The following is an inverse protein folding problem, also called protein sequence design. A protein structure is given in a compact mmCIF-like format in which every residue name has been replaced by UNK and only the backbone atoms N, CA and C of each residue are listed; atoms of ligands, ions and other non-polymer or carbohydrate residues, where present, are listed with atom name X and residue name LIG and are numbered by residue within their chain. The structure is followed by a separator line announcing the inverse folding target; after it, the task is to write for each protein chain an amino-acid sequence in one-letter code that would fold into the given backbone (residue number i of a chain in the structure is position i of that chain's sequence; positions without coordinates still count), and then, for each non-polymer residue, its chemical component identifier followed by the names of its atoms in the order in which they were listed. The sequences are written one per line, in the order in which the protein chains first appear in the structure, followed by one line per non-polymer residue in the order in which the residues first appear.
data_IF_655095010054
#
_entry.id   IF_655095010054
#
_cell.length_a   1.000
_cell.length_b   1.000
_cell.length_c   1.000
_cell.angle_alpha   90.00
_cell.angle_beta   90.00
_cell.angle_gamma   90.00
#
_symmetry.space_group_name_H-M   'P 1'
#
loop_
_entity.id
_entity.type
_entity.pdbx_description
1 polymer ?
#
# COMPACT_ATOMS: atom_id res chain seq x y z
N UNK A 1 -46.30 0.34 68.48
CA UNK A 1 -45.83 -0.74 66.80
C UNK A 1 -46.58 0.26 65.37
N UNK A 2 -46.55 1.34 64.82
CA UNK A 2 -47.19 1.65 63.91
C UNK A 2 -45.91 2.50 62.97
N UNK A 3 -44.64 2.94 63.87
CA UNK A 3 -44.05 3.85 63.27
C UNK A 3 -42.46 2.94 62.54
N UNK A 4 -42.34 1.93 63.38
CA UNK A 4 -41.06 0.78 63.29
C UNK A 4 -41.37 0.18 61.63
N UNK A 5 -42.75 -0.35 61.26
CA UNK A 5 -43.16 -0.89 59.97
C UNK A 5 -42.63 0.24 59.03
N UNK A 6 -43.49 1.71 59.60
CA UNK A 6 -43.27 2.47 57.91
C UNK A 6 -41.85 3.17 57.35
N UNK A 7 -40.94 3.12 58.70
CA UNK A 7 -39.50 3.10 58.30
C UNK A 7 -38.68 1.88 57.36
N UNK A 8 -39.09 0.45 57.82
CA UNK A 8 -38.57 -0.38 57.07
C UNK A 8 -39.18 -0.98 55.68
N UNK A 9 -40.57 -0.43 55.70
CA UNK A 9 -41.40 0.04 54.10
C UNK A 9 -40.56 0.94 53.20
N UNK A 10 -40.37 2.09 54.06
CA UNK A 10 -39.53 2.86 53.15
C UNK A 10 -38.09 2.83 52.80
N UNK A 11 -37.42 1.81 53.54
CA UNK A 11 -35.88 1.24 53.70
C UNK A 11 -36.25 0.20 53.00
N UNK A 12 -36.78 -0.75 52.87
CA UNK A 12 -37.08 -1.59 51.77
C UNK A 12 -37.39 -0.73 49.74
N UNK A 13 -38.21 0.32 49.57
CA UNK A 13 -38.81 0.73 49.10
C UNK A 13 -37.75 1.41 47.86
N UNK A 14 -36.52 1.89 48.92
CA UNK A 14 -35.55 2.52 48.56
C UNK A 14 -34.18 1.61 48.08
N UNK A 15 -34.55 0.62 48.47
CA UNK A 15 -33.21 -0.71 48.42
C UNK A 15 -33.85 -1.07 46.44
N UNK A 16 -35.02 -1.05 46.30
CA UNK A 16 -35.87 -1.73 45.57
C UNK A 16 -35.63 -0.73 43.96
N UNK A 17 -35.38 0.61 44.47
CA UNK A 17 -35.28 1.56 43.68
C UNK A 17 -33.19 1.30 43.35
N UNK A 18 -33.14 1.54 44.21
CA UNK A 18 -31.27 1.49 43.94
C UNK A 18 -30.64 0.02 43.35
N UNK A 19 -31.33 -0.69 43.40
CA UNK A 19 -31.08 -1.98 42.87
C UNK A 19 -31.53 -2.20 41.30
N UNK A 20 -32.72 -1.52 41.07
CA UNK A 20 -33.09 -1.16 39.33
C UNK A 20 -32.66 -0.17 38.95
N UNK A 21 -31.77 0.82 39.66
CA UNK A 21 -31.19 1.65 38.97
C UNK A 21 -29.59 1.26 38.55
N UNK A 22 -29.10 0.70 39.64
CA UNK A 22 -28.11 -0.34 39.18
C UNK A 22 -27.88 -1.61 37.47
N UNK A 23 -29.23 -1.73 37.86
CA UNK A 23 -29.73 -3.08 36.65
C UNK A 23 -29.96 -2.33 35.31
N UNK A 24 -30.27 -1.05 35.77
CA UNK A 24 -30.28 0.03 34.35
C UNK A 24 -29.24 0.06 33.46
N UNK A 25 -28.43 0.73 34.71
CA UNK A 25 -26.99 1.43 34.37
C UNK A 25 -26.08 -0.11 33.58
N UNK A 26 -25.99 -1.30 34.33
CA UNK A 26 -25.17 -2.16 33.67
C UNK A 26 -25.44 -2.45 32.29
N UNK A 27 -27.34 -2.44 31.88
CA UNK A 27 -27.73 -3.15 31.06
C UNK A 27 -27.75 -1.81 29.92
N UNK A 28 -27.31 -0.36 30.46
CA UNK A 28 -27.04 0.49 28.94
C UNK A 28 -25.63 0.40 29.05
N UNK A 29 -24.69 0.00 29.62
CA UNK A 29 -23.25 0.15 30.05
C UNK A 29 -23.12 -1.16 29.43
N UNK A 30 -23.57 -2.40 28.88
CA UNK A 30 -23.48 -3.50 28.15
C UNK A 30 -24.07 -3.44 26.71
N UNK A 31 -25.13 -2.55 26.42
CA UNK A 31 -25.93 -2.15 24.81
C UNK A 31 -24.33 -1.38 24.52
N UNK A 32 -23.81 -0.26 25.17
CA UNK A 32 -22.86 0.31 24.03
C UNK A 32 -21.79 -0.19 24.20
N UNK A 33 -21.56 -1.67 24.89
CA UNK A 33 -19.98 -2.44 24.57
C UNK A 33 -20.66 -2.74 23.21
N UNK A 34 -21.43 -3.79 23.20
CA UNK A 34 -22.37 -4.37 22.01
C UNK A 34 -22.10 -3.68 20.75
N UNK A 35 -22.39 -2.47 20.85
CA UNK A 35 -22.75 -1.68 19.79
C UNK A 35 -20.98 -1.30 19.01
N UNK A 36 -20.61 -0.63 20.08
CA UNK A 36 -18.93 -0.64 19.62
C UNK A 36 -18.40 -1.22 19.37
N UNK A 37 -18.18 -2.41 19.95
CA UNK A 37 -18.05 -3.75 18.64
C UNK A 37 -18.53 -4.64 17.46
N UNK A 38 -20.19 -3.89 17.51
CA UNK A 38 -20.42 -3.81 16.21
C UNK A 38 -20.30 -3.18 15.25
N UNK A 39 -19.77 -1.84 15.79
CA UNK A 39 -19.11 -0.80 14.55
C UNK A 39 -18.03 -1.23 14.76
N UNK A 40 -16.62 -1.59 15.87
CA UNK A 40 -15.54 -2.28 15.15
C UNK A 40 -15.31 -3.10 14.28
N UNK A 41 -16.40 -3.98 14.01
CA UNK A 41 -16.77 -5.44 13.32
C UNK A 41 -17.07 -5.09 11.69
N UNK A 42 -17.72 -4.09 11.91
CA UNK A 42 -18.44 -3.39 10.35
C UNK A 42 -17.47 -2.54 9.60
N UNK A 43 -16.75 -1.56 10.61
CA UNK A 43 -15.16 -1.15 10.05
C UNK A 43 -13.81 -1.72 8.90
N UNK A 44 -14.18 -3.18 10.14
CA UNK A 44 -12.58 -4.00 9.79
C UNK A 44 -13.31 -4.65 8.58
N UNK A 45 -14.81 -5.09 8.59
CA UNK A 45 -14.65 -5.73 7.43
C UNK A 45 -15.13 -4.80 5.52
N UNK A 46 -15.69 -3.11 5.73
CA UNK A 46 -15.24 -2.67 4.75
C UNK A 46 -13.92 -2.52 4.62
N UNK A 47 -13.17 -2.33 5.96
CA UNK A 47 -11.26 -2.53 5.14
C UNK A 47 -11.31 -3.63 4.51
N UNK A 48 -11.75 -4.59 4.72
CA UNK A 48 -10.70 -5.87 3.90
C UNK A 48 -11.94 -5.74 2.83
N UNK A 49 -12.82 -5.53 2.52
CA UNK A 49 -13.14 -5.51 1.58
C UNK A 49 -12.67 -4.07 0.17
N UNK A 50 -12.02 -3.28 1.37
CA UNK A 50 -11.32 -2.45 -0.03
C UNK A 50 -9.66 -2.79 -0.35
N UNK A 51 -9.68 -3.38 0.87
CA UNK A 51 -8.09 -4.34 0.25
C UNK A 51 -8.10 -5.39 -0.69
N UNK A 52 -9.59 -6.14 -0.68
CA UNK A 52 -9.20 -6.87 -1.83
C UNK A 52 -9.72 -6.23 -2.67
N UNK A 53 -10.43 -5.46 -2.96
CA UNK A 53 -10.30 -4.52 -4.20
C UNK A 53 -9.13 -4.15 -4.86
N UNK A 54 -7.93 -3.69 -4.05
CA UNK A 54 -6.65 -3.16 -4.64
C UNK A 54 -6.43 -4.24 -5.09
N UNK A 55 -5.99 -5.34 -3.83
CA UNK A 55 -5.54 -6.96 -4.86
C UNK A 55 -6.05 -7.45 -6.29
N UNK A 56 -7.30 -6.93 -6.46
CA UNK A 56 -7.96 -7.14 -7.70
C UNK A 56 -7.84 -6.42 -8.77
N UNK A 57 -6.95 -5.30 -8.82
CA UNK A 57 -6.46 -4.23 -9.58
C UNK A 57 -5.36 -4.15 -9.54
N UNK A 58 -4.45 -4.72 -8.83
CA UNK A 58 -3.04 -4.75 -8.43
C UNK A 58 -2.18 -5.36 -9.59
N UNK A 59 -1.08 -4.92 -10.31
CA UNK A 59 -0.75 -6.33 -11.14
C UNK A 59 0.55 -6.97 -10.42
N UNK A 60 -0.37 -8.03 -10.43
CA UNK A 60 0.50 -8.98 -8.90
C UNK A 60 1.20 -9.76 -9.90
N UNK A 61 2.57 -10.76 -9.65
CA UNK A 61 2.94 -11.68 -10.19
C UNK A 61 1.96 -12.83 -9.66
N UNK A 62 2.01 -14.28 -10.40
CA UNK A 62 1.52 -15.13 -9.87
C UNK A 62 1.95 -15.71 -8.58
N UNK A 63 3.14 -16.10 -8.46
CA UNK A 63 3.78 -16.05 -6.76
C UNK A 63 4.34 -14.84 -6.20
N UNK A 64 3.16 -13.63 -6.29
CA UNK A 64 3.47 -12.78 -5.16
C UNK A 64 3.63 -12.67 -4.05
N UNK A 65 2.40 -13.92 -2.98
CA UNK A 65 3.29 -13.85 -1.92
C UNK A 65 4.19 -14.72 -1.17
N UNK A 66 4.63 -15.02 -2.23
CA UNK A 66 6.73 -15.40 -1.83
C UNK A 66 7.72 -14.41 -1.42
N UNK A 67 7.12 -13.16 -2.29
CA UNK A 67 7.90 -12.18 -1.91
C UNK A 67 8.04 -11.47 -0.76
N UNK A 68 8.39 -11.84 0.25
CA UNK A 68 8.35 -11.10 1.94
C UNK A 68 10.59 -11.49 2.05
N UNK A 69 10.66 -10.41 3.07
CA UNK A 69 11.61 -9.74 3.29
C UNK A 69 12.42 -10.98 3.87
N UNK A 70 12.48 -12.49 4.47
CA UNK A 70 12.77 -12.98 4.96
C UNK A 70 13.27 -14.12 4.12
N UNK A 71 12.58 -14.30 2.84
CA UNK A 71 12.99 -14.62 1.43
C UNK A 71 13.69 -14.29 1.06
N UNK A 72 14.92 -12.87 1.32
CA UNK A 72 15.69 -12.40 0.93
C UNK A 72 17.10 -12.50 1.37
N UNK A 73 17.63 -13.26 -0.18
CA UNK A 73 19.09 -13.46 -0.01
C UNK A 73 20.12 -12.30 -0.23
N UNK A 74 20.69 -11.97 1.16
CA UNK A 74 21.33 -10.76 0.85
C UNK A 74 22.74 -11.07 0.76
N UNK A 75 23.36 -10.47 -0.31
CA UNK A 75 24.97 -10.90 -0.65
C UNK A 75 26.16 -9.97 -0.48
N UNK A 76 25.23 -9.22 -0.08
CA UNK A 76 26.23 -7.39 0.07
C UNK A 76 25.56 -6.53 1.33
N UNK A 77 26.52 -5.52 2.17
CA UNK A 77 26.29 -4.81 3.11
C UNK A 77 25.58 -3.61 2.61
N UNK A 78 25.84 -3.25 0.90
CA UNK A 78 24.65 -2.09 0.66
C UNK A 78 23.22 -2.74 0.57
N UNK A 79 22.79 -4.50 -0.06
CA UNK A 79 21.87 -4.82 -0.18
C UNK A 79 21.05 -4.54 1.48
N UNK A 80 21.40 -4.98 2.55
CA UNK A 80 21.12 -4.93 3.56
C UNK A 80 21.01 -3.84 4.24
N UNK A 81 21.86 -2.88 3.57
CA UNK A 81 21.22 -1.12 4.26
C UNK A 81 20.17 -1.30 3.81
N UNK A 82 19.97 -1.56 2.11
CA UNK A 82 18.72 -1.14 1.43
C UNK A 82 17.32 -1.93 2.56
N UNK A 83 17.38 -3.04 2.28
CA UNK A 83 16.54 -4.34 3.33
C UNK A 83 16.20 -3.35 4.46
N UNK A 84 16.62 -3.59 5.67
CA UNK A 84 16.57 -1.92 6.74
C UNK A 84 15.95 -0.98 6.29
N UNK A 85 16.46 -0.10 5.59
CA UNK A 85 15.53 0.84 5.17
C UNK A 85 14.07 0.63 4.79
N UNK A 86 13.76 -0.32 4.11
CA UNK A 86 12.39 -0.85 3.56
C UNK A 86 11.94 -1.37 4.80
N UNK A 87 12.54 -1.99 5.36
CA UNK A 87 11.70 -2.62 6.86
C UNK A 87 11.26 -1.53 8.10
N UNK A 88 12.45 -0.53 7.74
CA UNK A 88 11.89 0.40 8.62
C UNK A 88 10.74 1.43 7.91
N UNK A 89 10.82 1.73 6.87
CA UNK A 89 9.51 2.09 5.96
C UNK A 89 8.21 1.62 6.55
N UNK A 90 8.20 0.53 6.22
CA UNK A 90 6.95 -0.21 6.49
C UNK A 90 7.09 0.16 8.08
N UNK A 91 7.57 0.31 9.17
CA UNK A 91 7.18 -0.01 10.66
C UNK A 91 7.13 1.00 10.67
N UNK A 92 7.36 2.41 10.14
CA UNK A 92 7.49 3.85 10.39
C UNK A 92 5.67 4.59 9.26
N UNK A 93 5.29 3.46 8.73
CA UNK A 93 4.50 4.06 7.92
C UNK A 93 3.65 4.87 7.71
N UNK A 94 3.09 4.67 9.11
CA UNK A 94 2.11 5.97 9.80
C UNK A 94 2.63 7.48 9.36
N UNK A 95 3.77 7.28 9.84
CA UNK A 95 4.75 8.96 10.20
C UNK A 95 5.24 9.26 8.40
N UNK A 96 5.49 8.27 7.63
CA UNK A 96 5.82 8.77 6.63
C UNK A 96 4.53 9.26 5.62
N UNK A 97 3.30 8.59 5.84
CA UNK A 97 1.84 8.87 5.45
C UNK A 97 1.68 9.92 5.58
N UNK A 98 2.23 10.69 6.82
CA UNK A 98 1.34 12.20 7.25
C UNK A 98 1.97 12.93 6.45
N UNK A 99 3.38 12.36 5.96
CA UNK A 99 4.57 13.96 4.97
C UNK A 99 4.15 13.26 3.78
N UNK A 100 3.66 12.68 3.24
CA UNK A 100 3.69 11.93 1.87
C UNK A 100 4.99 11.48 0.94
N UNK A 101 5.80 10.80 2.46
CA UNK A 101 7.06 10.67 1.62
C UNK A 101 6.85 9.21 1.29
N UNK A 102 7.65 8.73 0.29
CA UNK A 102 8.08 7.87 -0.84
C UNK A 102 9.65 7.36 -0.93
N UNK A 103 9.54 6.34 -1.60
CA UNK A 103 10.77 5.20 -2.25
C UNK A 103 10.77 5.50 -3.42
N UNK A 104 12.23 5.59 -3.81
CA UNK A 104 12.52 5.48 -5.50
C UNK A 104 13.98 4.35 -5.78
N UNK A 105 13.40 3.23 -6.40
CA UNK A 105 14.05 2.00 -6.14
C UNK A 105 15.10 2.39 -7.55
N UNK A 106 16.00 2.68 -7.74
CA UNK A 106 16.66 2.68 -8.94
C UNK A 106 17.70 1.74 -8.78
N UNK A 107 18.31 1.46 -10.28
CA UNK A 107 19.69 0.16 -10.75
C UNK A 107 18.77 -0.49 -12.04
N UNK A 108 20.37 -1.26 -12.15
CA UNK A 108 20.20 -1.99 -13.30
C UNK A 108 19.08 -3.37 -13.16
N UNK A 109 18.57 -3.40 -14.30
CA UNK A 109 18.01 -5.29 -14.74
C UNK A 109 18.52 -6.18 -13.53
N UNK A 110 17.42 -6.59 -13.14
CA UNK A 110 17.97 -7.89 -12.32
C UNK A 110 18.00 -7.80 -10.71
N UNK A 111 18.90 -6.35 -10.29
CA UNK A 111 19.20 -6.14 -9.15
C UNK A 111 17.76 -6.53 -8.12
N UNK A 112 16.96 -6.78 -8.04
CA UNK A 112 16.06 -7.04 -7.21
C UNK A 112 14.84 -5.83 -6.85
N UNK A 113 14.79 -4.65 -7.98
CA UNK A 113 13.68 -3.22 -7.05
C UNK A 113 12.56 -4.17 -7.24
N UNK A 114 12.07 -5.01 -7.84
CA UNK A 114 10.36 -5.47 -8.16
C UNK A 114 10.09 -6.27 -6.90
N UNK A 115 11.58 -7.24 -6.72
CA UNK A 115 11.41 -8.37 -5.63
C UNK A 115 11.31 -7.41 -4.60
N UNK A 116 12.14 -6.29 -4.05
CA UNK A 116 11.89 -5.89 -2.82
C UNK A 116 10.54 -4.57 -2.98
N UNK A 117 9.87 -4.33 -3.79
CA UNK A 117 9.05 -3.67 -3.59
C UNK A 117 7.39 -4.37 -3.55
N UNK A 118 7.60 -5.60 -4.14
CA UNK A 118 6.67 -6.48 -3.26
C UNK A 118 6.53 -6.97 -2.09
N UNK A 119 8.38 -6.90 -1.46
CA UNK A 119 8.37 -7.43 -0.10
C UNK A 119 7.44 -6.19 0.81
N UNK A 120 7.46 -5.07 0.58
CA UNK A 120 6.96 -3.87 1.37
C UNK A 120 5.37 -3.95 1.23
N UNK A 121 4.89 -4.64 -0.26
CA UNK A 121 3.58 -4.54 -0.79
C UNK A 121 2.83 -6.06 -0.03
N UNK A 122 3.84 -6.56 0.49
CA UNK A 122 3.08 -7.60 1.17
C UNK A 122 3.27 -6.97 2.52
N UNK A 123 4.29 -6.57 3.26
CA UNK A 123 4.31 -6.09 4.54
C UNK A 123 3.25 -4.83 5.01
N UNK A 124 2.56 -4.29 4.42
CA UNK A 124 1.86 -3.67 4.13
C UNK A 124 0.33 -4.19 4.07
N UNK A 125 0.49 -5.24 3.75
CA UNK A 125 -1.52 -6.10 3.54
C UNK A 125 -1.09 -6.46 4.84
N UNK A 126 -0.20 -6.95 5.15
CA UNK A 126 -0.25 -7.34 6.77
C UNK A 126 -0.67 -6.73 7.83
N UNK A 127 -0.34 -5.64 7.74
CA UNK A 127 -0.71 -4.21 8.51
C UNK A 127 -1.91 -3.30 8.32
N UNK A 128 -2.93 -3.79 7.45
CA UNK A 128 -4.43 -3.68 7.42
C UNK A 128 -4.01 -2.50 6.42
N UNK A 129 -3.48 -1.77 5.62
CA UNK A 129 -2.52 -0.81 4.44
C UNK A 129 -3.63 -1.45 3.50
N UNK A 130 -3.88 -0.43 2.86
CA UNK A 130 -4.64 -0.34 0.99
C UNK A 130 -3.35 -0.02 -0.15
N UNK A 131 -2.92 -1.50 -0.27
CA UNK A 131 -2.20 -0.94 -1.41
C UNK A 131 -2.37 -1.26 -2.73
N UNK A 132 -1.81 -0.55 -3.45
CA UNK A 132 -1.93 -0.40 -5.31
C UNK A 132 -0.64 -0.45 -5.56
N UNK A 133 -0.74 -2.15 -6.66
CA UNK A 133 0.38 -1.84 -7.26
C UNK A 133 0.32 -2.43 -8.65
N UNK A 134 1.06 -1.17 -9.73
CA UNK A 134 0.60 -0.85 -10.90
C UNK A 134 1.62 -0.42 -11.77
N UNK A 135 1.59 -0.27 -13.27
CA UNK A 135 2.97 0.55 -13.45
C UNK A 135 2.05 1.71 -14.01
N UNK A 136 3.01 2.61 -14.75
CA UNK A 136 1.97 4.05 -14.81
C UNK A 136 1.64 3.55 -16.54
N UNK A 137 1.78 2.59 -16.94
CA UNK A 137 1.04 2.21 -18.10
C UNK A 137 -0.37 1.50 -18.00
N UNK A 138 -0.23 0.86 -17.07
CA UNK A 138 -1.61 0.16 -15.76
C UNK A 138 -2.81 1.77 -16.05
N UNK A 139 -1.75 2.67 -15.37
CA UNK A 139 -2.98 4.14 -15.15
C UNK A 139 -3.39 4.54 -16.28
N UNK A 140 -2.38 4.40 -17.27
CA UNK A 140 -3.10 4.78 -18.78
C UNK A 140 -4.22 4.74 -19.50
N UNK A 141 -3.67 3.17 -19.34
CA UNK A 141 -5.37 2.02 -19.76
C UNK A 141 -6.14 2.15 -19.27
N UNK A 142 -5.95 2.66 -17.36
CA UNK A 142 -7.24 2.68 -16.99
C UNK A 142 -8.06 4.01 -17.14
N UNK A 143 -6.91 4.76 -17.64
CA UNK A 143 -7.64 6.54 -17.86
C UNK A 143 -8.09 6.07 -19.64
N UNK A 144 -7.45 5.34 -20.59
CA UNK A 144 -8.11 5.40 -22.00
C UNK A 144 -8.89 4.49 -21.63
N UNK A 145 -9.29 3.40 -21.01
CA UNK A 145 -10.70 2.68 -20.97
C UNK A 145 -11.92 3.48 -20.64
N UNK A 146 -11.52 4.16 -19.92
CA UNK A 146 -12.77 5.27 -19.62
C UNK A 146 -13.49 5.90 -20.89
N UNK A 147 -12.61 6.42 -22.48
CA UNK A 147 -13.29 6.75 -23.32
C UNK A 147 -13.99 5.56 -23.88
N UNK A 148 -14.49 4.67 -23.36
CA UNK A 148 -15.05 3.39 -24.57
C UNK A 148 -16.55 3.75 -23.85
N UNK A 149 -17.52 3.93 -24.14
CA UNK A 149 -18.95 3.61 -23.96
C UNK A 149 -19.48 2.48 -22.96
N UNK A 150 -18.70 1.20 -23.03
CA UNK A 150 -18.64 -0.24 -22.90
C UNK A 150 -18.32 -0.43 -21.44
N UNK A 151 -17.24 0.43 -20.37
CA UNK A 151 -17.22 0.48 -19.62
C UNK A 151 -17.89 1.39 -18.42
N UNK A 152 -18.35 1.25 -16.94
CA UNK A 152 -19.04 2.18 -16.18
C UNK A 152 -17.43 3.46 -15.66
N UNK A 153 -16.67 2.78 -15.94
CA UNK A 153 -15.56 3.60 -15.65
C UNK A 153 -14.87 5.18 -15.86
N UNK A 154 -15.10 5.85 -15.18
CA UNK A 154 -15.07 6.97 -15.47
C UNK A 154 -13.34 7.58 -14.68
N UNK A 155 -12.39 8.62 -15.31
CA UNK A 155 -11.54 9.28 -15.17
C UNK A 155 -11.34 9.72 -13.62
N UNK A 156 -12.28 9.86 -13.05
CA UNK A 156 -12.40 10.66 -11.73
C UNK A 156 -12.72 9.24 -11.04
N UNK A 157 -13.24 8.37 -11.28
CA UNK A 157 -13.02 6.40 -10.31
C UNK A 157 -11.59 6.52 -10.17
N UNK A 158 -10.88 6.60 -11.27
CA UNK A 158 -9.45 6.41 -11.72
C UNK A 158 -8.33 6.97 -10.41
N UNK A 159 -8.71 8.17 -10.25
CA UNK A 159 -8.04 9.46 -9.76
C UNK A 159 -8.60 8.74 -8.36
N UNK A 160 -9.84 9.01 -7.75
CA UNK A 160 -10.42 8.32 -6.60
C UNK A 160 -10.01 7.01 -6.04
N UNK A 161 -9.63 5.54 -6.70
CA UNK A 161 -8.87 4.60 -6.29
C UNK A 161 -7.14 5.65 -6.04
N UNK A 162 -6.53 6.02 -6.73
CA UNK A 162 -5.01 6.80 -6.52
C UNK A 162 -5.62 7.46 -5.13
N UNK A 163 -6.66 7.96 -5.00
CA UNK A 163 -6.31 8.90 -3.71
C UNK A 163 -6.94 7.56 -2.36
N UNK A 164 -7.27 6.84 -2.64
CA UNK A 164 -8.20 5.70 -1.52
C UNK A 164 -6.94 4.56 -1.06
N UNK A 165 -5.87 4.25 -1.89
CA UNK A 165 -4.99 3.56 -1.64
C UNK A 165 -3.95 4.33 -0.79
N UNK A 166 -3.68 3.58 0.32
CA UNK A 166 -2.78 4.30 1.18
C UNK A 166 -1.07 4.26 0.45
N UNK A 167 -0.88 3.70 0.05
CA UNK A 167 0.59 2.58 -0.29
C UNK A 167 0.26 3.26 -1.96
N UNK A 168 1.03 3.65 -2.91
CA UNK A 168 1.17 3.09 -4.38
C UNK A 168 2.14 2.79 -5.45
N UNK A 169 2.31 1.45 -5.70
CA UNK A 169 3.45 0.93 -5.79
C UNK A 169 3.86 1.11 -7.56
N UNK A 170 4.45 2.23 -8.41
CA UNK A 170 4.72 1.95 -9.73
C UNK A 170 5.66 1.45 -10.01
N UNK A 171 5.64 0.11 -10.23
CA UNK A 171 7.02 -0.84 -10.99
C UNK A 171 7.16 -0.46 -12.29
N UNK A 172 8.76 -0.43 -12.68
CA UNK A 172 9.14 -0.43 -13.82
C UNK A 172 8.75 0.76 -14.91
N UNK A 173 8.90 1.82 -13.77
CA UNK A 173 8.54 3.39 -14.42
C UNK A 173 9.98 3.43 -15.81
N UNK A 174 9.14 4.15 -16.70
CA UNK A 174 10.69 4.50 -17.80
C UNK A 174 10.65 3.77 -19.30
N UNK A 175 9.53 2.31 -18.86
CA UNK A 175 9.43 1.26 -20.07
C UNK A 175 8.48 1.72 -21.20
N UNK A 176 7.91 3.04 -20.52
CA UNK A 176 6.72 3.46 -21.14
C UNK A 176 6.75 4.14 -22.22
N UNK A 177 6.02 3.65 -23.66
CA UNK A 177 6.31 4.55 -25.10
C UNK A 177 5.01 5.75 -24.94
N UNK A 178 5.93 6.67 -24.43
CA UNK A 178 4.50 8.07 -23.94
C UNK A 178 4.90 8.90 -25.07
N UNK A 179 3.35 9.06 -25.84
CA UNK A 179 3.13 10.24 -26.51
C UNK A 179 3.48 11.10 -26.01
N UNK A 180 4.29 12.06 -27.04
CA UNK A 180 4.81 13.50 -26.88
C UNK A 180 3.62 14.59 -26.35
N UNK A 181 2.37 14.17 -26.85
CA UNK A 181 1.15 15.52 -26.41
C UNK A 181 0.50 14.48 -25.12
N UNK A 182 -0.35 13.55 -25.48
CA UNK A 182 -1.41 13.16 -24.42
C UNK A 182 -0.40 12.13 -23.44
N UNK A 183 0.29 11.62 -23.65
CA UNK A 183 1.31 10.97 -22.70
C UNK A 183 2.08 11.25 -21.55
N UNK A 184 2.59 12.89 -21.92
CA UNK A 184 3.56 13.51 -20.96
C UNK A 184 2.76 14.39 -20.16
N UNK A 185 1.30 14.94 -20.95
CA UNK A 185 -0.02 15.30 -20.02
C UNK A 185 -0.43 14.96 -19.19
N UNK A 186 -0.70 13.71 -19.27
CA UNK A 186 -1.03 12.86 -18.20
C UNK A 186 -0.11 12.38 -16.98
N UNK A 187 1.16 12.12 -17.84
CA UNK A 187 2.44 11.88 -16.89
C UNK A 187 2.18 13.10 -15.52
N UNK A 188 2.82 14.17 -16.28
CA UNK A 188 2.50 15.54 -15.15
C UNK A 188 0.93 15.30 -14.72
N UNK A 189 0.06 15.09 -15.24
CA UNK A 189 -1.45 15.21 -14.04
C UNK A 189 -1.01 14.04 -12.97
N UNK A 190 -0.70 13.20 -13.22
CA UNK A 190 -0.57 12.18 -12.29
C UNK A 190 0.52 11.88 -11.26
N UNK A 191 1.39 12.56 -11.27
CA UNK A 191 2.62 12.78 -10.50
C UNK A 191 2.19 13.86 -9.63
N UNK A 192 1.87 14.93 -10.25
CA UNK A 192 0.81 16.43 -9.46
C UNK A 192 0.18 15.82 -8.81
N UNK A 193 -0.71 15.06 -9.26
CA UNK A 193 -1.66 14.81 -7.96
C UNK A 193 -1.00 14.10 -7.07
N UNK A 194 -0.22 13.14 -6.99
CA UNK A 194 0.52 12.64 -5.85
C UNK A 194 1.02 13.53 -5.22
N UNK A 195 1.66 14.37 -5.60
CA UNK A 195 2.33 15.29 -4.69
C UNK A 195 1.55 16.35 -4.15
N UNK A 196 0.33 16.95 -4.80
CA UNK A 196 -0.72 17.87 -4.43
C UNK A 196 -1.49 17.35 -3.32
N UNK A 197 -1.66 15.73 -3.32
CA UNK A 197 -2.23 14.71 -2.49
C UNK A 197 -1.46 14.20 -1.25
N UNK A 198 -0.34 14.15 -1.18
CA UNK A 198 0.70 13.73 -0.24
C UNK A 198 0.87 12.48 0.10
N UNK A 199 0.72 11.82 -1.12
CA UNK A 199 0.71 10.38 -1.70
C UNK A 199 1.85 9.86 -1.15
N UNK A 200 1.65 8.63 -0.54
CA UNK A 200 3.00 7.68 -0.55
C UNK A 200 2.94 7.02 -1.64
N UNK A 201 4.11 7.16 -2.21
CA UNK A 201 4.36 6.58 -3.87
C UNK A 201 5.82 5.79 -3.78
N UNK A 202 5.70 4.41 -4.34
CA UNK A 202 7.19 3.76 -4.52
C UNK A 202 7.19 3.72 -5.47
N UNK A 203 8.48 3.87 -6.38
CA UNK A 203 8.64 3.87 -7.80
C UNK A 203 9.93 3.04 -7.86
N UNK A 204 9.71 2.17 -8.85
CA UNK A 204 11.43 1.27 -9.12
C UNK A 204 11.61 1.74 -10.65
N UNK A 205 12.54 1.72 -11.14
CA UNK A 205 13.23 1.82 -12.34
C UNK A 205 14.21 1.18 -12.70
N UNK A 206 14.34 1.20 -14.30
CA UNK A 206 16.18 1.18 -14.42
C UNK A 206 16.63 2.29 -15.33
N UNK A 207 16.00 3.53 -14.95
CA UNK A 207 16.95 4.90 -15.69
C UNK A 207 17.40 5.23 -15.25
N UNK A 208 19.00 5.21 -15.57
CA UNK A 208 19.78 6.39 -15.06
C UNK A 208 19.38 8.01 -14.34
N UNK A 209 20.29 8.79 -13.70
CA UNK A 209 19.72 9.64 -13.32
C UNK A 209 19.22 10.95 -14.25
N UNK A 210 19.94 10.91 -15.52
CA UNK A 210 19.76 11.41 -16.51
C UNK A 210 18.42 11.15 -17.46
N UNK A 211 18.70 10.26 -17.69
CA UNK A 211 17.22 9.46 -18.44
C UNK A 211 15.69 9.78 -17.72
N UNK A 212 15.86 9.89 -16.16
CA UNK A 212 14.92 9.75 -15.60
C UNK A 212 14.80 11.13 -15.65
N UNK A 213 15.45 12.67 -15.54
CA UNK A 213 15.18 13.44 -15.69
C UNK A 213 14.60 13.77 -17.53
N UNK A 214 15.29 13.19 -18.15
CA UNK A 214 14.78 13.54 -19.39
C UNK A 214 12.89 13.02 -19.83
N UNK A 215 13.08 11.57 -18.40
CA UNK A 215 11.77 11.09 -18.73
C UNK A 215 10.38 12.23 -18.02
N UNK A 216 11.02 12.63 -17.04
CA UNK A 216 9.86 13.40 -15.79
C UNK A 216 9.59 14.83 -16.94
N UNK A 217 10.73 15.58 -18.23
CA UNK A 217 10.61 16.65 -18.15
C UNK A 217 9.52 16.86 -19.36
N UNK A 218 8.32 17.51 -18.66
CA UNK A 218 6.85 17.46 -19.91
C UNK A 218 6.61 18.69 -20.53
N UNK A 219 7.36 20.07 -20.07
CA UNK A 219 7.41 21.09 -20.58
C UNK A 219 8.57 21.77 -20.66
N UNK A 220 10.00 21.16 -20.76
CA UNK A 220 11.47 21.89 -20.71
C UNK A 220 11.15 22.55 -19.43
N UNK A 221 10.55 21.83 -18.37
CA UNK A 221 10.69 22.34 -16.87
C UNK A 221 11.11 21.49 -15.78
N UNK A 222 11.83 21.23 -15.04
CA UNK A 222 12.26 20.60 -13.80
C UNK A 222 11.38 20.26 -12.74
N UNK A 223 10.25 20.69 -12.91
CA UNK A 223 9.61 21.15 -11.86
C UNK A 223 8.65 20.06 -11.48
N UNK A 224 8.52 19.29 -11.84
CA UNK A 224 7.98 17.57 -11.60
C UNK A 224 9.28 16.93 -11.32
N UNK A 225 10.33 17.09 -11.54
CA UNK A 225 11.53 16.31 -10.62
C UNK A 225 11.91 16.74 -9.90
N UNK A 226 11.82 18.01 -9.41
CA UNK A 226 11.82 18.51 -8.00
C UNK A 226 11.67 18.17 -6.89
N UNK A 227 9.96 17.74 -7.51
CA UNK A 227 8.90 17.48 -6.31
C UNK A 227 8.64 16.17 -6.39
N UNK A 228 9.49 15.31 -7.15
CA UNK A 228 9.76 13.72 -6.82
C UNK A 228 10.74 13.91 -6.01
N UNK A 229 11.71 14.68 -6.24
CA UNK A 229 13.05 14.63 -5.32
C UNK A 229 12.67 15.02 -3.84
N UNK A 230 11.71 15.93 -3.81
CA UNK A 230 11.61 16.56 -2.35
C UNK A 230 11.01 15.19 -1.49
N UNK A 231 10.00 14.47 -2.01
CA UNK A 231 8.98 13.35 -1.63
C UNK A 231 9.75 12.03 -1.67
N UNK A 232 10.58 11.79 -2.29
CA UNK A 232 11.45 9.70 -2.79
C UNK A 232 12.86 9.96 -2.01
N UNK A 233 12.94 9.16 -1.04
CA UNK A 233 14.33 8.98 -0.90
C UNK A 233 14.63 7.97 -1.72
N UNK A 234 15.93 7.82 -2.21
CA UNK A 234 16.54 7.25 -3.00
C UNK A 234 17.40 6.66 -2.75
N UNK A 235 16.92 4.46 -3.22
CA UNK A 235 17.73 3.58 -2.89
C UNK A 235 18.25 2.79 -4.43
N UNK A 236 19.68 3.14 -3.99
CA UNK A 236 20.37 3.00 -5.66
C UNK A 236 20.78 1.13 -5.53
N UNK A 237 20.47 0.45 -6.21
CA UNK A 237 20.74 -1.47 -6.18
C UNK A 237 21.93 -1.53 -6.88
N UNK A 238 22.70 -1.36 -6.78
CA UNK A 238 24.29 -0.93 -7.06
C UNK A 238 24.95 -2.00 -7.16
N UNK A 239 24.77 -3.58 -7.67
CA UNK A 239 24.89 -5.19 -7.79
C UNK A 239 24.50 -5.81 -9.34
N UNK A 240 25.33 -6.54 -9.39
CA UNK A 240 25.00 -7.62 -10.59
C UNK A 240 23.65 -7.84 -10.35
N UNK A 241 23.21 -8.69 -11.49
CA UNK A 241 22.08 -8.87 -12.16
C UNK A 241 21.61 -10.37 -11.03
N UNK A 242 21.23 -10.52 -10.28
CA UNK A 242 20.62 -12.77 -10.02
C UNK A 242 20.00 -12.99 -10.80
N UNK A 243 19.22 -12.80 -12.07
CA UNK A 243 18.68 -13.80 -13.04
C UNK A 243 19.45 -15.05 -13.88
N UNK A 244 20.73 -14.52 -14.21
CA UNK A 244 21.14 -15.44 -14.35
C UNK A 244 21.47 -16.83 -13.47
N UNK A 245 22.12 -16.26 -12.50
CA UNK A 245 21.93 -17.69 -11.38
C UNK A 245 20.98 -18.20 -10.88
N UNK A 246 19.62 -17.59 -10.71
CA UNK A 246 18.34 -18.08 -10.21
C UNK A 246 17.74 -18.85 -11.22
N UNK A 247 18.14 -18.33 -12.41
CA UNK A 247 17.38 -19.68 -13.72
C UNK A 247 18.69 -20.36 -13.74
N UNK A 248 20.03 -20.47 -13.57
CA UNK A 248 20.63 -21.63 -13.60
C UNK A 248 20.37 -23.03 -12.29
N UNK A 249 20.36 -22.15 -11.42
CA UNK A 249 19.69 -22.84 -9.96
C UNK A 249 18.40 -23.44 -10.34
N UNK A 250 17.69 -22.84 -10.56
CA UNK A 250 16.15 -23.82 -11.46
C UNK A 250 16.38 -24.67 -12.38
N UNK A 251 16.97 -24.30 -13.06
CA UNK A 251 16.88 -25.45 -14.17
C UNK A 251 17.84 -27.05 -13.45
N UNK A 252 18.92 -26.53 -12.44
CA UNK A 252 20.19 -27.73 -11.79
C UNK A 252 18.79 -28.30 -11.47
N UNK A 253 18.07 -27.68 -10.40
CA UNK A 253 16.58 -28.66 -9.71
C UNK A 253 16.22 -28.76 -10.75
N UNK A 254 15.32 -28.92 -11.87
CA UNK A 254 15.13 -29.28 -12.93
C UNK A 254 15.11 -30.33 -13.18
N UNK A 255 16.72 -30.75 -13.91
CA UNK A 255 17.46 -31.29 -13.85
C UNK A 255 17.71 -32.78 -13.31
N UNK A 256 18.06 -32.53 -11.62
CA UNK A 256 18.19 -33.47 -10.71
C UNK A 256 16.76 -34.37 -10.33
N UNK A 257 16.11 -33.66 -10.62
CA UNK A 257 14.45 -34.68 -10.37
C UNK A 257 14.32 -35.58 -11.54
N UNK A 258 14.64 -35.64 -12.48
CA UNK A 258 15.12 -36.68 -14.03
C UNK A 258 16.10 -37.72 -13.35
N UNK A 259 17.09 -37.25 -12.88
CA UNK A 259 18.13 -38.53 -12.80
C UNK A 259 17.94 -39.53 -11.50
N UNK A 260 16.84 -39.21 -11.15
CA UNK A 260 15.96 -40.20 -10.23
C UNK A 260 14.79 -41.12 -10.86
N UNK A 261 14.80 -41.25 -12.17
CA UNK A 261 13.85 -42.41 -12.88
C UNK A 261 15.27 -43.10 -13.97
#
# INVERSE_FOLDING_TARGET
MKLSQLTENKIKKLQNQNQQEQKRSTDSDDRLKEAIQAGRQLRQQELRKKIEYFLNISSLPVRWKEYVFENSEILSEKEKIIKQKLEYYCEHFKEAQKNGLGLYLCGEIGTGKSFYSLCVFNEMLKNDYKVYRTTLNGIYQRIQSTFSNFNNLTEEQVFKDLLQADLIILDDLGKENISETWGKSKLYTIFNFFYEKEKCIIVSTNLGKEEIADFMDTQGNDALLDRFRERLDTLEFVWESRRKEIGKKLFEEFWKVRKVK
#
